data_IF_161781078736
#
_entry.id   IF_161781078736
#
_cell.length_a   1.000
_cell.length_b   1.000
_cell.length_c   1.000
_cell.angle_alpha   90.00
_cell.angle_beta   90.00
_cell.angle_gamma   90.00
#
_symmetry.space_group_name_H-M   'P 1'
#
loop_
_entity.id
_entity.type
_entity.pdbx_description
1 polymer ?
#
# COMPACT_ATOMS: atom_id res chain seq x y z
N UNK A 1 18.35 -18.25 2.77
CA UNK A 1 17.62 -16.66 2.53
C UNK A 1 18.03 -15.92 4.21
N UNK A 2 18.72 -14.87 4.50
CA UNK A 2 18.95 -14.09 5.53
C UNK A 2 17.02 -13.69 6.06
N UNK A 3 17.69 -13.21 7.07
CA UNK A 3 15.82 -12.42 7.18
C UNK A 3 16.17 -11.08 6.96
N UNK A 4 17.27 -10.54 6.67
CA UNK A 4 17.17 -9.57 6.16
C UNK A 4 17.13 -9.47 4.55
N UNK A 5 17.12 -10.37 3.66
CA UNK A 5 16.64 -10.22 2.78
C UNK A 5 15.05 -11.10 2.56
N UNK A 6 14.26 -11.64 3.74
CA UNK A 6 13.26 -12.03 3.75
C UNK A 6 12.61 -10.29 4.31
N UNK A 7 12.83 -9.79 4.50
CA UNK A 7 12.06 -7.93 4.89
C UNK A 7 12.07 -7.36 3.81
N UNK A 8 13.33 -7.50 2.88
CA UNK A 8 13.17 -6.32 1.70
C UNK A 8 13.09 -6.67 0.89
N UNK A 9 12.78 -8.35 0.35
CA UNK A 9 12.00 -8.93 -0.73
C UNK A 9 10.38 -8.46 0.25
N UNK A 10 9.92 -8.50 1.30
CA UNK A 10 8.26 -8.26 1.69
C UNK A 10 8.26 -7.00 1.37
N UNK A 11 9.10 -6.20 1.76
CA UNK A 11 8.56 -4.42 1.41
C UNK A 11 8.51 -3.95 0.06
N UNK A 12 9.54 -4.92 -0.88
CA UNK A 12 9.66 -4.41 -2.00
C UNK A 12 8.08 -5.15 -2.94
N UNK A 13 7.89 -6.59 -2.62
CA UNK A 13 6.21 -6.95 -2.82
C UNK A 13 5.10 -5.65 -2.49
N UNK A 14 5.13 -5.10 -0.98
CA UNK A 14 4.17 -4.16 -0.72
C UNK A 14 4.59 -2.48 -1.50
N UNK A 15 5.67 -2.76 -1.21
CA UNK A 15 5.37 -1.08 -2.81
C UNK A 15 5.30 -0.96 -4.00
N UNK A 16 5.45 -2.41 -3.98
CA UNK A 16 4.61 -2.80 -5.61
C UNK A 16 3.52 -2.61 -5.72
N UNK A 17 2.38 -3.86 -4.80
CA UNK A 17 0.95 -3.78 -4.69
C UNK A 17 0.67 -2.07 -4.30
N UNK A 18 1.27 -1.72 -3.52
CA UNK A 18 0.83 0.17 -3.10
C UNK A 18 0.19 0.97 -4.36
N UNK A 19 1.43 0.78 -5.10
CA UNK A 19 1.87 1.49 -5.91
C UNK A 19 0.60 1.08 -7.39
N UNK A 20 0.74 -0.40 -7.85
CA UNK A 20 -0.58 -0.95 -8.43
C UNK A 20 -1.79 -0.29 -8.15
N UNK A 21 -1.93 -0.22 -6.87
CA UNK A 21 -3.75 -0.01 -6.12
C UNK A 21 -3.74 1.34 -6.23
N UNK A 22 -2.62 2.29 -6.46
CA UNK A 22 -2.62 3.68 -6.80
C UNK A 22 -2.95 4.03 -7.93
N UNK A 23 -2.36 3.28 -8.73
CA UNK A 23 -2.09 3.37 -10.26
C UNK A 23 -4.10 3.01 -10.38
N UNK A 24 -4.53 2.44 -10.31
CA UNK A 24 -5.70 1.58 -10.51
C UNK A 24 -6.98 2.74 -10.34
N UNK A 25 -6.39 3.29 -8.71
CA UNK A 25 -7.24 4.63 -7.93
C UNK A 25 -7.65 5.76 -8.69
N UNK A 26 -6.01 5.96 -8.99
CA UNK A 26 -6.11 7.64 -10.25
C UNK A 26 -6.71 7.27 -11.46
N UNK A 27 -6.70 6.26 -11.95
CA UNK A 27 -7.25 5.95 -13.48
C UNK A 27 -8.63 5.61 -13.15
N UNK A 28 -9.43 5.40 -12.23
CA UNK A 28 -10.47 5.02 -11.91
C UNK A 28 -11.27 5.76 -11.39
N UNK A 29 -10.73 7.30 -10.65
CA UNK A 29 -11.73 8.31 -9.61
C UNK A 29 -10.80 9.74 -10.20
N UNK A 30 -9.87 9.86 -11.10
CA UNK A 30 -9.38 11.07 -12.04
C UNK A 30 -10.66 11.67 -12.28
N UNK A 31 -11.88 11.02 -13.31
CA UNK A 31 -12.42 11.79 -13.65
C UNK A 31 -13.69 11.67 -12.69
N UNK A 32 -13.89 10.75 -11.71
CA UNK A 32 -15.27 11.21 -10.76
C UNK A 32 -15.07 12.30 -9.85
N UNK A 33 -14.23 13.01 -10.01
CA UNK A 33 -14.14 14.43 -8.93
C UNK A 33 -13.23 14.35 -7.85
N UNK A 34 -13.22 15.45 -6.70
CA UNK A 34 -12.41 15.76 -5.81
C UNK A 34 -12.32 14.73 -4.44
N UNK A 35 -13.84 14.79 -4.73
CA UNK A 35 -14.28 13.72 -3.14
C UNK A 35 -14.30 12.20 -3.51
N UNK A 36 -14.19 11.74 -4.27
CA UNK A 36 -13.95 10.22 -4.95
C UNK A 36 -12.44 10.12 -4.65
N UNK A 37 -11.60 10.96 -5.60
CA UNK A 37 -10.18 11.26 -4.68
C UNK A 37 -9.51 11.40 -3.58
N UNK A 38 -10.45 12.16 -2.52
CA UNK A 38 -10.03 12.16 -1.14
C UNK A 38 -10.60 11.08 -0.46
N UNK A 39 -11.51 10.37 -0.84
CA UNK A 39 -12.03 9.01 0.16
C UNK A 39 -11.12 7.66 -0.27
N UNK A 40 -10.45 8.06 -1.50
CA UNK A 40 -9.83 6.52 -1.68
C UNK A 40 -8.01 6.68 -1.46
N UNK A 41 -7.72 8.18 -1.25
CA UNK A 41 -6.61 8.30 -0.61
C UNK A 41 -6.58 7.89 0.98
N UNK A 42 -7.58 8.13 1.44
CA UNK A 42 -7.77 7.40 2.66
C UNK A 42 -8.03 5.79 2.47
N UNK A 43 -8.76 5.13 1.72
CA UNK A 43 -7.93 3.58 1.55
C UNK A 43 -7.09 3.23 1.50
N UNK A 44 -6.41 3.86 0.19
CA UNK A 44 -4.88 4.05 -0.21
C UNK A 44 -4.10 4.08 0.50
N UNK A 45 -4.28 5.07 2.01
CA UNK A 45 -3.42 5.38 2.79
C UNK A 45 -3.40 4.17 4.03
N UNK A 46 -4.87 3.49 4.52
CA UNK A 46 -5.11 2.50 5.38
C UNK A 46 -4.63 1.50 5.13
N UNK A 47 -4.13 0.99 3.78
CA UNK A 47 -3.78 -0.11 3.27
C UNK A 47 -2.44 -0.21 3.86
N UNK A 48 -1.72 1.07 3.24
CA UNK A 48 0.14 0.87 4.17
C UNK A 48 0.02 0.89 5.55
N UNK A 49 -0.83 1.37 6.07
CA UNK A 49 -0.80 1.56 7.79
C UNK A 49 -0.88 -0.22 8.13
N UNK A 50 -1.62 -0.87 7.71
CA UNK A 50 -2.51 -2.16 7.96
C UNK A 50 -0.98 -3.06 7.77
N UNK A 51 -0.24 -3.05 6.67
CA UNK A 51 0.79 -3.72 6.43
C UNK A 51 2.01 -3.55 7.18
N UNK A 52 2.19 -1.95 7.75
CA UNK A 52 3.26 -1.68 8.64
C UNK A 52 3.12 -2.01 9.89
N UNK A 53 1.29 -2.26 10.59
CA UNK A 53 1.50 -3.18 11.83
C UNK A 53 1.71 -4.87 11.68
N UNK A 54 1.28 -5.18 10.81
CA UNK A 54 1.73 -6.50 10.17
C UNK A 54 2.75 -7.27 10.07
N UNK A 55 4.05 -6.15 9.74
CA UNK A 55 5.36 -6.27 10.09
C UNK A 55 5.75 -5.96 11.58
N UNK A 56 5.59 -5.32 12.29
CA UNK A 56 5.54 -5.19 13.43
C UNK A 56 5.24 -6.35 14.40
N UNK A 57 4.35 -7.14 14.38
CA UNK A 57 3.65 -8.56 14.48
C UNK A 57 4.37 -9.65 14.04
N UNK A 58 5.12 -9.51 12.65
CA UNK A 58 5.71 -10.79 12.22
C UNK A 58 7.44 -10.55 12.54
N UNK A 59 7.93 -9.50 13.21
CA UNK A 59 9.42 -9.49 13.66
C UNK A 59 9.47 -9.45 15.05
N UNK A 60 8.14 -9.45 15.98
CA UNK A 60 8.30 -9.93 17.17
C UNK A 60 8.43 -11.07 17.42
#
# INVERSE_FOLDING_TARGET
>A
MSEDTKVAAFWLSYIAVALVALGYFVGTFAAKGPIAVIFGMGVAALWPASGLIWLGVWLS
#
